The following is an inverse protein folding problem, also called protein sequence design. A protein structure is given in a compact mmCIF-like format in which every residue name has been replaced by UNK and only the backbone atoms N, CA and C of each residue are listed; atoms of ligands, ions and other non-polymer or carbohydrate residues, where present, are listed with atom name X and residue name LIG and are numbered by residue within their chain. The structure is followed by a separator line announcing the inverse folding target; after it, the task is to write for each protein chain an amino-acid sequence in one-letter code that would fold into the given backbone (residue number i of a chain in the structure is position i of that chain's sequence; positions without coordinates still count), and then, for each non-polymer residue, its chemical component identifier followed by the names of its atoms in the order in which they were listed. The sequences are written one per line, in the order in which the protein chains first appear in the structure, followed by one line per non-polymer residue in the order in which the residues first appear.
data_IF_089599037090
#
_entry.id   IF_089599037090
#
_cell.length_a   1.000
_cell.length_b   1.000
_cell.length_c   1.000
_cell.angle_alpha   90.00
_cell.angle_beta   90.00
_cell.angle_gamma   90.00
#
_symmetry.space_group_name_H-M   'P 1'
#
loop_
_entity.id
_entity.type
_entity.pdbx_description
1 polymer ?
#
# COMPACT_ATOMS: atom_id res chain seq x y z
N UNK A 1 60.19 37.99 11.22
CA UNK A 1 59.01 37.70 10.79
C UNK A 1 58.22 37.59 12.38
N UNK A 2 57.02 38.48 12.50
CA UNK A 2 56.87 38.64 13.68
C UNK A 2 55.67 37.93 14.30
N UNK A 3 55.72 36.71 15.39
CA UNK A 3 54.86 35.51 15.68
C UNK A 3 53.16 36.12 15.97
N UNK A 4 53.21 37.76 16.42
CA UNK A 4 51.72 38.34 16.28
C UNK A 4 51.03 38.35 15.20
N UNK A 5 52.25 38.40 13.99
CA UNK A 5 51.25 38.24 12.46
C UNK A 5 50.85 37.09 12.28
N UNK A 6 51.47 35.76 12.31
CA UNK A 6 51.45 34.59 12.26
C UNK A 6 49.97 34.09 13.12
N UNK A 7 49.90 34.62 14.50
CA UNK A 7 48.91 34.62 15.52
C UNK A 7 47.47 34.84 14.90
N UNK A 8 47.78 36.25 14.27
CA UNK A 8 46.29 36.88 13.63
C UNK A 8 45.72 36.17 12.31
N UNK A 9 46.74 35.69 11.62
CA UNK A 9 46.32 35.32 10.62
C UNK A 9 45.83 33.73 10.60
N UNK A 10 46.18 33.02 11.77
CA UNK A 10 45.78 31.73 12.16
C UNK A 10 44.06 31.97 12.98
N UNK A 11 44.19 33.24 13.57
CA UNK A 11 42.61 33.55 14.04
C UNK A 11 41.60 33.87 12.55
N UNK A 12 42.19 34.43 11.41
CA UNK A 12 41.62 34.84 10.77
C UNK A 12 40.71 33.03 9.72
N UNK A 13 42.10 32.43 9.40
CA UNK A 13 41.45 31.30 9.23
C UNK A 13 40.60 30.24 9.83
N UNK A 14 40.86 30.58 11.52
CA UNK A 14 40.10 29.44 12.23
C UNK A 14 38.48 30.06 12.24
N UNK A 15 38.50 31.61 12.11
CA UNK A 15 37.07 32.10 12.14
C UNK A 15 36.13 31.85 10.75
N UNK A 16 37.11 31.78 9.57
CA UNK A 16 36.52 31.71 8.34
C UNK A 16 36.08 29.64 8.16
N UNK A 17 36.87 28.98 8.96
CA UNK A 17 36.99 27.39 8.86
C UNK A 17 35.57 27.30 9.82
N UNK A 18 35.48 28.31 10.87
CA UNK A 18 34.21 28.26 11.98
C UNK A 18 32.91 28.22 11.02
N UNK A 19 32.43 29.57 10.23
CA UNK A 19 31.59 29.90 9.76
C UNK A 19 31.63 28.69 8.70
N UNK A 20 31.92 28.53 7.86
CA UNK A 20 32.18 27.34 6.81
C UNK A 20 31.62 25.87 7.61
N UNK A 21 32.00 25.08 8.81
CA UNK A 21 31.64 24.53 9.25
C UNK A 21 30.16 24.14 9.37
N UNK A 22 30.45 25.67 10.07
CA UNK A 22 28.80 26.20 11.17
C UNK A 22 27.93 25.61 9.93
N UNK A 23 27.62 26.67 9.23
CA UNK A 23 26.93 26.79 7.67
C UNK A 23 26.74 25.24 7.33
N UNK A 24 27.99 24.28 6.87
CA UNK A 24 27.74 23.32 6.59
C UNK A 24 26.41 22.20 7.06
N UNK A 25 27.07 22.23 8.53
CA UNK A 25 26.43 21.36 9.86
C UNK A 25 24.64 21.88 10.03
N UNK A 26 24.73 23.32 9.82
CA UNK A 26 23.45 23.56 9.60
C UNK A 26 22.44 23.53 8.56
N UNK A 27 23.20 23.26 7.41
CA UNK A 27 22.30 22.57 6.46
C UNK A 27 22.38 21.09 6.05
N UNK A 28 22.99 20.42 6.38
CA UNK A 28 22.83 19.15 7.17
C UNK A 28 21.85 18.61 8.00
N UNK A 29 21.56 19.34 9.14
CA UNK A 29 20.68 19.24 9.68
C UNK A 29 19.32 19.95 9.52
N UNK A 30 19.05 20.19 8.44
CA UNK A 30 17.89 20.81 7.98
C UNK A 30 17.25 20.12 6.92
N UNK A 31 18.26 19.62 5.86
CA UNK A 31 18.32 18.36 5.26
C UNK A 31 17.37 17.13 5.90
N UNK A 32 17.85 16.72 6.77
CA UNK A 32 17.68 15.72 8.02
C UNK A 32 16.63 15.86 8.51
N UNK A 33 16.37 17.01 8.59
CA UNK A 33 15.10 17.39 9.10
C UNK A 33 14.13 17.15 8.65
N UNK A 34 14.04 17.87 7.49
CA UNK A 34 13.21 17.85 5.93
C UNK A 34 12.86 16.76 6.04
N UNK A 35 14.08 15.68 5.05
CA UNK A 35 13.77 14.08 5.18
C UNK A 35 13.00 13.48 6.06
N UNK A 36 13.47 13.84 7.45
CA UNK A 36 12.28 13.03 8.57
C UNK A 36 11.26 13.51 8.27
N UNK A 37 10.75 14.94 8.21
CA UNK A 37 9.44 15.44 8.24
C UNK A 37 8.75 14.86 6.97
N UNK A 38 9.27 14.85 6.21
CA UNK A 38 8.85 13.90 4.80
C UNK A 38 7.93 12.47 4.84
N UNK A 39 9.39 11.64 6.04
CA UNK A 39 9.40 10.23 5.90
C UNK A 39 7.48 9.78 6.98
N UNK A 40 7.78 11.18 8.28
CA UNK A 40 6.96 11.08 8.84
C UNK A 40 5.18 11.37 8.52
N UNK A 41 5.23 12.40 7.70
CA UNK A 41 4.13 12.67 6.65
C UNK A 41 3.52 11.85 6.20
N UNK A 42 4.43 10.99 5.56
CA UNK A 42 4.07 9.90 4.25
C UNK A 42 3.75 9.06 5.29
N UNK A 43 3.95 8.58 6.40
CA UNK A 43 3.57 7.26 7.26
C UNK A 43 2.16 7.91 7.93
N UNK A 44 1.95 9.10 8.22
CA UNK A 44 0.85 9.41 8.90
C UNK A 44 -0.27 9.62 7.95
N UNK A 45 -0.46 10.16 6.51
CA UNK A 45 -0.85 10.19 5.40
C UNK A 45 -1.58 9.50 4.80
N UNK A 46 -0.41 8.65 4.40
CA UNK A 46 -0.82 7.32 3.88
C UNK A 46 -0.88 6.04 4.70
N UNK A 47 0.16 5.22 4.70
CA UNK A 47 0.30 4.02 5.31
C UNK A 47 -0.31 3.99 6.56
N UNK A 48 -0.79 4.93 7.59
CA UNK A 48 -1.44 4.72 8.50
C UNK A 48 -3.14 4.60 8.62
N UNK A 49 -3.79 5.65 7.17
CA UNK A 49 -5.08 5.31 6.64
C UNK A 49 -5.47 4.20 6.23
N UNK A 50 -4.18 3.46 5.12
CA UNK A 50 -4.48 2.51 4.67
C UNK A 50 -4.40 1.21 5.30
N UNK A 51 -3.62 0.79 6.28
CA UNK A 51 -3.36 0.34 7.42
C UNK A 51 -4.80 0.05 8.54
N UNK A 52 -5.51 1.35 8.61
CA UNK A 52 -6.48 1.09 9.25
C UNK A 52 -7.91 1.01 8.52
N UNK A 53 -8.04 1.14 7.04
CA UNK A 53 -9.03 0.82 6.14
C UNK A 53 -8.77 -0.67 6.33
N UNK A 54 -7.99 -1.61 6.09
CA UNK A 54 -7.29 -3.39 5.83
C UNK A 54 -7.24 -3.84 7.06
N UNK A 55 -7.12 -3.49 8.46
CA UNK A 55 -7.58 -3.93 9.37
C UNK A 55 -8.59 -3.56 10.20
N UNK A 56 -9.61 -2.93 9.16
CA UNK A 56 -11.27 -2.77 9.84
C UNK A 56 -12.29 -4.05 9.00
N UNK A 57 -11.19 -4.74 7.44
CA UNK A 57 -11.80 -5.90 7.01
C UNK A 57 -11.35 -7.05 7.48
N UNK A 58 -12.62 -8.21 8.11
CA UNK A 58 -12.31 -9.38 8.20
C UNK A 58 -11.32 -10.09 7.02
N UNK A 59 -10.15 -11.02 7.72
CA UNK A 59 -9.32 -11.41 6.80
C UNK A 59 -9.66 -12.37 5.54
N UNK A 60 -11.13 -13.08 5.46
CA UNK A 60 -11.91 -13.65 4.53
C UNK A 60 -11.95 -13.03 3.80
N UNK A 61 -11.69 -11.69 3.66
CA UNK A 61 -12.66 -9.89 2.22
C UNK A 61 -11.07 -9.72 1.95
N UNK A 62 -9.98 -10.12 2.32
CA UNK A 62 -8.76 -9.82 1.41
C UNK A 62 -8.25 -10.13 0.38
N UNK A 63 -8.82 -10.46 -0.61
CA UNK A 63 -8.66 -10.78 -1.84
C UNK A 63 -9.74 -9.20 -2.64
N UNK A 64 -8.80 -9.09 -3.76
CA UNK A 64 -9.91 -7.98 -4.43
C UNK A 64 -11.36 -8.12 -4.37
N UNK A 65 -11.73 -9.38 -5.07
CA UNK A 65 -13.18 -9.70 -4.86
C UNK A 65 -13.79 -9.20 -3.86
N UNK A 66 -13.71 -10.27 -2.82
CA UNK A 66 -14.35 -10.10 -1.76
C UNK A 66 -14.30 -8.65 -1.15
N UNK A 67 -12.83 -8.30 -1.04
CA UNK A 67 -13.08 -6.43 -0.22
C UNK A 67 -13.57 -5.57 -1.11
N UNK A 68 -13.64 -6.01 -2.49
CA UNK A 68 -14.87 -4.81 -3.20
C UNK A 68 -15.89 -5.39 -2.94
N UNK A 69 -16.48 -6.53 -2.69
CA UNK A 69 -18.10 -7.05 -2.18
C UNK A 69 -18.42 -6.30 -0.74
N UNK A 70 -17.25 -6.27 -0.28
CA UNK A 70 -16.94 -6.22 1.72
C UNK A 70 -17.97 -4.36 1.67
N UNK A 71 -19.02 -4.14 2.00
CA UNK A 71 -19.76 -3.02 2.25
C UNK A 71 -19.59 -2.77 3.77
N UNK A 72 -18.96 -1.38 4.08
CA UNK A 72 -18.46 -0.85 5.78
C UNK A 72 -19.87 -0.87 6.76
N UNK A 73 -19.87 -0.85 7.40
CA UNK A 73 -21.57 -0.27 8.72
C UNK A 73 -22.16 0.70 8.00
N UNK A 74 -21.19 1.76 7.29
CA UNK A 74 -22.13 3.01 6.86
C UNK A 74 -22.72 3.05 5.30
N UNK A 75 -22.31 1.73 4.94
CA UNK A 75 -23.20 1.45 3.66
C UNK A 75 -21.82 1.97 2.45
N UNK A 76 -20.59 2.54 2.93
CA UNK A 76 -19.92 2.54 2.04
C UNK A 76 -19.34 1.13 1.19
N UNK A 77 -18.76 1.30 -0.11
CA UNK A 77 -17.92 0.04 -0.46
C UNK A 77 -16.68 0.34 -0.27
N UNK A 78 -15.87 -0.32 0.44
CA UNK A 78 -14.45 -0.59 1.27
C UNK A 78 -13.57 -0.39 -0.03
N UNK A 79 -13.63 -0.94 -0.70
CA UNK A 79 -12.59 -0.60 -2.01
C UNK A 79 -12.57 0.99 -2.40
N UNK A 80 -14.07 1.35 -2.59
CA UNK A 80 -14.45 3.08 -2.93
C UNK A 80 -13.23 3.52 -2.15
N UNK A 81 -13.46 3.76 -1.19
CA UNK A 81 -12.75 4.62 0.30
C UNK A 81 -10.99 3.92 0.08
N UNK A 82 -10.65 2.86 -0.13
CA UNK A 82 -9.06 2.28 -0.15
C UNK A 82 -8.70 2.91 -1.80
N UNK A 83 -9.78 2.80 -2.94
CA UNK A 83 -8.97 2.78 -4.05
C UNK A 83 -8.54 5.04 -3.83
N UNK A 84 -9.31 5.67 -3.36
CA UNK A 84 -9.94 6.87 -3.16
C UNK A 84 -8.53 7.43 -2.42
N UNK A 85 -8.22 6.62 -1.53
CA UNK A 85 -7.20 7.05 -0.74
C UNK A 85 -5.44 6.44 -1.50
N UNK A 86 -5.71 5.39 -2.39
CA UNK A 86 -4.73 5.37 -3.00
C UNK A 86 -4.23 6.62 -4.53
N UNK A 87 -5.07 6.82 -4.82
CA UNK A 87 -5.11 7.62 -6.05
C UNK A 87 -5.05 9.22 -4.75
N UNK A 88 -5.47 9.84 -3.95
CA UNK A 88 -5.27 10.98 -3.70
C UNK A 88 -4.15 11.31 -3.07
N UNK A 89 -2.81 10.08 -2.20
CA UNK A 89 -2.46 10.25 -1.83
C UNK A 89 -1.06 9.49 -2.37
N UNK A 90 -1.40 8.87 -3.87
CA UNK A 90 0.17 8.58 -4.70
C UNK A 90 1.14 9.37 -4.42
N UNK A 91 1.49 10.41 -4.58
CA UNK A 91 2.67 11.36 -3.64
C UNK A 91 3.66 10.90 -2.96
N UNK A 92 2.95 10.12 -1.97
CA UNK A 92 2.69 9.95 -0.54
C UNK A 92 3.79 8.29 -0.60
N UNK A 93 3.22 7.45 -1.76
CA UNK A 93 4.02 5.99 -1.80
C UNK A 93 5.06 6.05 -1.75
N UNK A 94 5.61 4.59 -1.79
CA UNK A 94 7.24 4.22 -2.55
C UNK A 94 6.91 4.22 -3.77
N UNK A 95 7.93 4.24 -4.85
CA UNK A 95 8.36 4.38 -6.24
C UNK A 95 7.49 2.86 -6.94
N UNK A 96 7.25 1.87 -6.06
CA UNK A 96 6.58 0.88 -6.99
C UNK A 96 5.61 0.93 -6.40
N UNK A 97 4.43 1.56 -5.83
CA UNK A 97 3.55 1.19 -5.31
C UNK A 97 2.68 1.85 -6.64
N UNK A 98 2.61 3.52 -7.21
CA UNK A 98 2.02 4.36 -8.08
C UNK A 98 1.62 3.34 -8.97
N UNK A 99 2.49 2.95 -10.29
CA UNK A 99 2.37 1.76 -10.96
C UNK A 99 1.69 0.52 -10.86
N UNK A 100 1.52 0.00 -9.36
CA UNK A 100 0.73 -1.21 -8.99
C UNK A 100 -0.78 -0.94 -8.90
N UNK A 101 -0.67 0.38 -8.50
CA UNK A 101 -2.18 1.09 -7.98
C UNK A 101 -3.15 1.19 -9.50
N UNK A 102 -2.20 1.84 -10.11
CA UNK A 102 -2.85 2.21 -12.01
C UNK A 102 -3.37 1.27 -12.34
N UNK A 103 -2.30 0.18 -12.45
CA UNK A 103 -2.61 -1.08 -13.28
C UNK A 103 -3.95 -1.76 -13.00
N UNK A 104 -4.20 -1.76 -11.41
CA UNK A 104 -5.53 -2.71 -10.45
C UNK A 104 -6.26 -1.89 -11.19
N UNK A 105 -6.50 -0.52 -10.75
CA UNK A 105 -7.69 0.00 -11.04
C UNK A 105 -8.48 -0.27 -13.15
N UNK A 106 -7.03 0.35 -13.54
CA UNK A 106 -7.41 0.06 -14.84
C UNK A 106 -8.19 -1.26 -15.46
N UNK A 107 -7.61 -2.56 -14.58
CA UNK A 107 -8.46 -3.74 -14.41
C UNK A 107 -9.58 -3.90 -14.01
N UNK A 108 -9.65 -3.70 -12.69
CA UNK A 108 -10.76 -3.49 -11.60
C UNK A 108 -12.13 -3.76 -11.99
N UNK A 109 -12.60 -2.54 -12.60
CA UNK A 109 -13.64 -2.44 -12.51
C UNK A 109 -14.08 -3.11 -14.01
N UNK A 110 -13.44 -3.33 -14.84
CA UNK A 110 -14.19 -4.42 -16.04
C UNK A 110 -13.91 -6.12 -15.36
N UNK A 111 -12.82 -6.38 -14.53
CA UNK A 111 -12.98 -7.54 -13.87
C UNK A 111 -14.18 -8.10 -13.01
N UNK A 112 -14.15 -7.00 -12.57
CA UNK A 112 -15.29 -7.15 -11.35
C UNK A 112 -16.58 -7.21 -12.02
N UNK A 113 -16.94 -5.79 -12.93
CA UNK A 113 -18.15 -5.87 -13.70
C UNK A 113 -18.64 -6.82 -14.53
N UNK A 114 -18.22 -7.79 -15.33
CA UNK A 114 -17.77 -8.88 -16.12
C UNK A 114 -18.70 -10.08 -15.30
N UNK A 115 -17.87 -10.42 -14.10
CA UNK A 115 -18.11 -11.82 -13.41
C UNK A 115 -18.91 -11.27 -12.48
N UNK A 116 -19.75 -10.11 -12.25
CA UNK A 116 -20.85 -10.05 -11.45
C UNK A 116 -21.85 -10.32 -12.48
N UNK A 117 -21.76 -9.54 -13.12
CA UNK A 117 -22.92 -9.47 -14.49
C UNK A 117 -23.12 -11.06 -14.80
N UNK A 118 -22.20 -11.60 -14.73
CA UNK A 118 -22.22 -13.46 -15.75
C UNK A 118 -23.00 -13.88 -14.45
N UNK A 119 -22.27 -13.68 -13.35
CA UNK A 119 -23.35 -14.30 -11.64
C UNK A 119 -24.32 -13.86 -11.38
N UNK A 120 -25.01 -13.37 -11.71
CA UNK A 120 -26.38 -12.28 -11.56
C UNK A 120 -27.59 -12.33 -12.77
N UNK A 121 -26.75 -12.32 -13.84
CA UNK A 121 -27.54 -12.68 -14.68
C UNK A 121 -27.98 -14.31 -15.23
N UNK A 122 -27.31 -15.29 -14.20
CA UNK A 122 -27.75 -16.69 -13.87
C UNK A 122 -26.87 -17.12 -15.27
N UNK A 123 -25.43 -16.27 -15.89
CA UNK A 123 -24.97 -17.01 -16.82
C UNK A 123 -23.36 -17.44 -16.83
N UNK A 124 -23.94 -18.94 -15.48
CA UNK A 124 -22.66 -19.24 -15.00
C UNK A 124 -22.02 -20.06 -15.65
N UNK A 125 -22.53 -20.33 -16.75
CA UNK A 125 -21.87 -21.50 -17.79
C UNK A 125 -21.25 -21.36 -18.99
N UNK A 126 -21.68 -19.54 -18.97
CA UNK A 126 -20.72 -18.92 -20.38
C UNK A 126 -19.11 -18.76 -20.32
N UNK A 127 -18.30 -19.36 -21.66
CA UNK A 127 -17.59 -19.16 -21.74
C UNK A 127 -16.61 -17.91 -21.29
N UNK A 128 -17.36 -17.13 -21.72
CA UNK A 128 -17.02 -15.33 -21.43
C UNK A 128 -16.36 -15.53 -19.90
N UNK A 129 -17.23 -15.90 -18.92
CA UNK A 129 -17.12 -16.11 -17.51
C UNK A 129 -15.59 -16.68 -16.84
N UNK A 130 -15.16 -17.49 -17.52
CA UNK A 130 -13.50 -17.96 -17.32
C UNK A 130 -12.69 -16.54 -17.31
N UNK A 131 -12.83 -16.32 -18.38
CA UNK A 131 -11.83 -15.28 -19.05
C UNK A 131 -12.35 -13.82 -18.07
N UNK A 132 -13.29 -13.26 -17.79
CA UNK A 132 -13.56 -13.04 -16.42
C UNK A 132 -12.87 -13.28 -15.33
N UNK A 133 -12.62 -14.43 -15.06
CA UNK A 133 -12.54 -14.97 -13.50
C UNK A 133 -11.16 -14.62 -13.98
N UNK A 134 -10.57 -15.12 -14.72
CA UNK A 134 -8.86 -15.04 -14.90
C UNK A 134 -8.09 -13.44 -14.64
N UNK A 135 -9.89 -12.60 -15.32
CA UNK A 135 -8.94 -11.52 -15.29
C UNK A 135 -9.04 -10.65 -13.24
N UNK A 136 -10.14 -11.60 -12.52
CA UNK A 136 -10.38 -10.79 -11.40
C UNK A 136 -9.39 -11.78 -10.31
N UNK A 137 -8.51 -12.77 -10.89
CA UNK A 137 -7.53 -13.74 -10.58
C UNK A 137 -6.06 -12.78 -10.77
N UNK A 138 -5.92 -12.12 -11.80
CA UNK A 138 -5.19 -11.12 -11.73
C UNK A 138 -5.21 -9.93 -11.09
N UNK A 139 -6.61 -9.43 -10.82
CA UNK A 139 -6.46 -8.42 -10.27
C UNK A 139 -6.49 -8.76 -8.31
N UNK A 140 -7.10 -9.49 -8.01
CA UNK A 140 -6.31 -10.48 -6.51
C UNK A 140 -4.63 -10.62 -6.89
N UNK A 141 -4.35 -11.07 -8.10
CA UNK A 141 -2.84 -10.47 -7.80
C UNK A 141 -2.24 -9.02 -7.23
N UNK A 142 -2.45 -8.70 -8.25
CA UNK A 142 -2.40 -7.14 -8.22
C UNK A 142 -2.54 -6.49 -6.47
N UNK A 143 -3.58 -6.70 -6.02
CA UNK A 143 -4.28 -6.14 -5.11
C UNK A 143 -3.21 -6.66 -3.62
N UNK A 144 -2.86 -8.15 -4.21
CA UNK A 144 -1.98 -8.91 -2.40
C UNK A 144 -0.39 -8.10 -2.79
N UNK A 145 0.17 -7.48 -4.60
CA UNK A 145 1.07 -7.16 -4.34
C UNK A 145 1.56 -5.44 -3.71
N UNK A 146 0.20 -4.71 -3.93
CA UNK A 146 -0.13 -3.40 -3.47
C UNK A 146 -0.17 -3.87 -1.93
N UNK A 147 -0.85 -4.48 -1.23
CA UNK A 147 -1.03 -4.68 -0.22
C UNK A 147 0.70 -5.14 0.75
N UNK A 148 1.35 -5.94 0.49
CA UNK A 148 2.53 -6.33 0.51
C UNK A 148 3.15 -5.53 0.75
N UNK A 149 3.30 -4.93 -0.49
CA UNK A 149 4.38 -3.77 -0.75
C UNK A 149 4.43 -2.22 0.11
N UNK A 150 3.00 -2.39 0.70
CA UNK A 150 2.69 -1.04 1.89
C UNK A 150 2.57 -1.17 3.20
N UNK A 151 2.17 -2.55 3.50
CA UNK A 151 2.91 -2.87 4.70
C UNK A 151 4.15 -3.27 5.19
N UNK A 152 4.95 -3.14 3.83
CA UNK A 152 6.22 -3.73 4.14
C UNK A 152 7.20 -2.36 4.13
N UNK A 153 6.22 -1.13 3.47
CA UNK A 153 7.32 0.12 3.57
C UNK A 153 6.69 1.14 4.75
N UNK A 154 5.13 0.74 4.59
CA UNK A 154 4.74 1.15 6.85
C UNK A 154 5.60 0.61 7.30
N UNK A 155 6.42 -0.76 7.68
CA UNK A 155 7.00 -1.26 8.39
C UNK A 155 8.98 -0.46 8.45
N UNK A 156 9.09 -0.59 7.21
CA UNK A 156 10.69 -0.04 7.13
C UNK A 156 10.49 1.71 7.83
N UNK A 157 9.77 2.36 7.21
CA UNK A 157 9.01 4.17 7.66
C UNK A 157 8.95 3.52 9.34
N UNK A 158 8.38 2.95 10.11
CA UNK A 158 7.87 3.27 11.03
C UNK A 158 9.79 2.61 11.69
N UNK A 159 10.45 1.90 11.52
CA UNK A 159 11.66 1.41 12.01
C UNK A 159 12.48 3.14 12.06
N UNK A 160 12.80 3.40 10.67
CA UNK A 160 13.26 4.38 10.30
C UNK A 160 12.87 6.03 11.41
N UNK A 161 12.02 5.70 11.66
CA UNK A 161 11.12 6.98 12.37
C UNK A 161 11.59 6.62 13.79
N UNK A 162 12.02 5.33 14.35
CA UNK A 162 11.77 5.02 15.66
C UNK A 162 10.02 5.02 16.29
N UNK A 163 9.30 4.40 15.23
CA UNK A 163 7.93 4.16 15.78
C UNK A 163 7.87 2.60 16.29
N UNK A 164 6.27 2.59 16.95
CA UNK A 164 6.05 1.24 16.51
C UNK A 164 5.61 0.51 15.38
N UNK A 165 5.94 -0.74 15.35
CA UNK A 165 5.80 -1.26 13.62
C UNK A 165 4.79 -1.76 13.42
N UNK A 166 3.72 -1.53 13.70
CA UNK A 166 2.11 -1.89 13.42
C UNK A 166 1.67 -2.63 12.63
N UNK A 167 2.68 -2.63 10.99
CA UNK A 167 1.83 -2.91 10.01
C UNK A 167 3.01 -4.45 10.21
N UNK A 168 3.78 -4.55 11.07
CA UNK A 168 4.52 -5.99 10.67
C UNK A 168 3.58 -7.17 11.20
N UNK A 169 2.57 -6.89 12.30
CA UNK A 169 2.08 -8.37 12.55
C UNK A 169 0.59 -8.66 11.92
N UNK A 170 0.41 -7.38 11.24
CA UNK A 170 -0.44 -7.42 9.68
C UNK A 170 -0.26 -8.22 8.58
N UNK A 171 1.30 -7.63 8.09
CA UNK A 171 1.64 -7.97 7.20
C UNK A 171 1.86 -9.88 7.43
N UNK A 172 2.13 -10.12 8.02
CA UNK A 172 2.51 -11.67 8.69
C UNK A 172 0.81 -12.48 8.67
N UNK A 173 -0.05 -11.69 9.02
CA UNK A 173 -1.22 -12.45 9.12
C UNK A 173 -1.89 -12.37 7.57
N UNK A 174 -1.86 -11.12 6.95
CA UNK A 174 -1.83 -10.76 5.90
C UNK A 174 -1.79 -11.95 4.87
N UNK A 175 -0.06 -12.39 4.76
CA UNK A 175 0.52 -13.25 4.11
C UNK A 175 -0.06 -14.73 4.16
N UNK A 176 -0.26 -15.30 5.70
CA UNK A 176 -0.82 -16.44 6.60
C UNK A 176 -2.05 -16.48 5.18
N UNK A 177 -3.30 -15.39 5.65
CA UNK A 177 -4.36 -15.46 4.92
C UNK A 177 -4.47 -15.71 2.97
N UNK A 178 -3.48 -15.39 2.66
CA UNK A 178 -3.29 -15.29 1.13
C UNK A 178 -2.66 -16.82 0.87
N UNK A 179 -2.15 -17.62 1.84
CA UNK A 179 -1.25 -18.94 1.62
C UNK A 179 -2.48 -19.87 1.64
N UNK A 180 -3.30 -19.39 2.06
CA UNK A 180 -4.62 -19.85 2.80
C UNK A 180 -5.94 -20.39 1.83
N UNK A 181 -5.87 -19.00 1.38
CA UNK A 181 -6.90 -18.34 -0.02
C UNK A 181 -7.46 -19.07 -0.79
N UNK A 182 -8.82 -19.98 -1.04
CA UNK A 182 -8.83 -20.64 -2.20
C UNK A 182 -9.33 -19.43 -3.19
N UNK A 183 -8.34 -19.55 -4.35
CA UNK A 183 -8.59 -19.12 -5.59
C UNK A 183 -9.57 -18.81 -6.11
N UNK A 184 -10.30 -18.30 -7.12
CA UNK A 184 -11.29 -17.95 -6.71
C UNK A 184 -11.89 -18.76 -8.22
N UNK A 185 -11.09 -18.79 -9.29
CA UNK A 185 -11.20 -19.49 -10.39
C UNK A 185 -11.58 -21.14 -9.88
N UNK A 186 -10.78 -21.55 -8.65
CA UNK A 186 -11.50 -22.74 -7.62
C UNK A 186 -12.82 -22.46 -6.95
N UNK A 187 -12.93 -21.20 -6.52
CA UNK A 187 -14.50 -21.21 -6.07
C UNK A 187 -15.74 -21.40 -6.88
N UNK A 188 -15.07 -20.41 -7.90
CA UNK A 188 -16.31 -20.45 -9.08
C UNK A 188 -15.96 -21.79 -9.75
N UNK A 189 -15.74 -23.07 -9.78
CA UNK A 189 -15.57 -24.01 -10.52
C UNK A 189 -16.41 -24.78 -9.45
N UNK A 190 -16.30 -24.63 -8.34
CA UNK A 190 -17.17 -25.00 -7.24
C UNK A 190 -18.32 -25.16 -7.14
N UNK A 191 -19.20 -24.12 -7.40
CA UNK A 191 -19.93 -22.96 -7.31
C UNK A 191 -20.90 -23.68 -8.42
N UNK A 192 -20.16 -23.71 -10.04
CA UNK A 192 -20.69 -24.48 -10.90
C UNK A 192 -20.94 -25.75 -10.51
N UNK A 193 -20.11 -26.75 -10.16
CA UNK A 193 -20.80 -28.37 -9.55
C UNK A 193 -21.60 -28.54 -8.79
N UNK A 194 -21.29 -27.80 -7.56
CA UNK A 194 -22.58 -28.21 -6.60
C UNK A 194 -23.58 -27.01 -6.53
N UNK A 195 -23.64 -26.22 -7.20
CA UNK A 195 -25.25 -25.26 -7.77
C UNK A 195 -24.80 -24.37 -6.30
N UNK A 196 -24.06 -24.40 -5.52
CA UNK A 196 -24.37 -23.22 -4.71
C UNK A 196 -23.68 -21.82 -4.51
N UNK A 197 -24.12 -20.86 -4.07
CA UNK A 197 -23.71 -19.49 -3.89
C UNK A 197 -22.25 -19.63 -3.99
N UNK A 198 -21.76 -19.05 -4.40
CA UNK A 198 -20.53 -18.04 -4.71
C UNK A 198 -19.80 -17.84 -3.69
N UNK A 199 -20.71 -17.04 -2.41
CA UNK A 199 -20.17 -17.22 -0.89
C UNK A 199 -20.02 -18.00 -0.05
N UNK A 200 -20.79 -18.91 -0.31
CA UNK A 200 -20.47 -20.35 0.13
C UNK A 200 -19.76 -21.22 0.14
N UNK A 201 -19.16 -21.53 -0.85
CA UNK A 201 -17.66 -22.44 -1.25
C UNK A 201 -16.39 -21.72 -0.88
N UNK A 202 -16.29 -21.32 0.39
CA UNK A 202 -15.00 -20.96 1.02
C UNK A 202 -14.39 -22.24 1.57
#
# INVERSE_FOLDING_TARGET
MNASAWISLAGILVSFISVFVSNWLGRKAAVAEMSNNQKLKRYQEFYIPFIKQLYNVKPSYWSFYDFRNNTAPDGSNSYSDLSDLMFQKMELMGPKLPPLVVKLEMLAEHAYSDVNLALYSGFINAPTLEKAASEVEKANALFDEIVKNTLQEASQLADSLALEPISKPLLSSYENAIDHRTQFLLRLQRAKESGEPLEQTI
#
